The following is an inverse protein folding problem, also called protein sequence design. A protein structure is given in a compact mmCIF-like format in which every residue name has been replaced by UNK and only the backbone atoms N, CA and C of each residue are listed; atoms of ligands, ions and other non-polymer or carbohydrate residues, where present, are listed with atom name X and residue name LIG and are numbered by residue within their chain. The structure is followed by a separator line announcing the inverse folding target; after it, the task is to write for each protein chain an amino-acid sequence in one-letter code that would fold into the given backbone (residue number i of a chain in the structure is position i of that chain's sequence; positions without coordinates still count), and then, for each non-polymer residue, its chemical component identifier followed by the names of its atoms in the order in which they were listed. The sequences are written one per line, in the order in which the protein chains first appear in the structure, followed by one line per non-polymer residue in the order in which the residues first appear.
data_IF_024255481534
#
_entry.id   IF_024255481534
#
_cell.length_a   1.000
_cell.length_b   1.000
_cell.length_c   1.000
_cell.angle_alpha   90.00
_cell.angle_beta   90.00
_cell.angle_gamma   90.00
#
_symmetry.space_group_name_H-M   'P 1'
#
loop_
_entity.id
_entity.type
_entity.pdbx_description
1 polymer ?
#
# COMPACT_ATOMS: atom_id res chain seq x y z
N UNK A 1 9.59 32.70 -64.47
CA UNK A 1 10.29 31.74 -63.18
C UNK A 1 10.77 32.55 -62.05
N UNK A 2 9.50 32.70 -61.55
CA UNK A 2 9.60 33.18 -60.15
C UNK A 2 9.44 32.13 -59.20
N UNK A 3 9.98 31.55 -58.24
CA UNK A 3 9.89 30.40 -57.17
C UNK A 3 8.63 30.47 -55.85
N UNK A 4 7.74 30.24 -56.28
CA UNK A 4 6.61 30.04 -54.98
C UNK A 4 6.80 29.85 -53.71
N UNK A 5 6.42 30.52 -52.91
CA UNK A 5 6.68 30.70 -51.52
C UNK A 5 5.38 29.48 -51.02
N UNK A 6 5.90 28.17 -50.03
CA UNK A 6 4.94 27.97 -49.43
C UNK A 6 4.67 28.48 -47.92
N UNK A 7 3.64 28.68 -48.16
CA UNK A 7 3.03 29.11 -45.95
C UNK A 7 3.02 27.56 -45.46
N UNK A 8 3.28 26.86 -44.60
CA UNK A 8 3.12 26.01 -43.96
C UNK A 8 2.27 26.32 -42.82
N UNK A 9 1.44 26.13 -42.81
CA UNK A 9 0.37 26.33 -41.79
C UNK A 9 0.58 26.00 -40.44
N UNK A 10 1.37 26.14 -39.64
CA UNK A 10 1.84 25.57 -38.27
C UNK A 10 0.52 25.87 -37.43
N UNK A 11 -0.21 24.59 -37.63
CA UNK A 11 -1.64 24.42 -36.55
C UNK A 11 -1.08 24.49 -35.06
N UNK A 12 -1.30 25.77 -34.23
CA UNK A 12 -1.19 25.90 -33.00
C UNK A 12 -2.42 25.21 -32.43
N UNK A 13 -2.05 23.85 -32.18
CA UNK A 13 -2.58 23.62 -30.72
C UNK A 13 -2.20 24.09 -29.31
N UNK A 14 -3.54 24.99 -29.11
CA UNK A 14 -3.35 25.82 -27.87
C UNK A 14 -3.81 24.55 -26.62
N UNK A 15 -2.67 24.57 -26.03
CA UNK A 15 -2.18 23.49 -24.47
C UNK A 15 -3.26 24.10 -23.82
N UNK A 16 -4.88 23.57 -23.66
CA UNK A 16 -5.91 24.07 -22.78
C UNK A 16 -4.94 23.69 -21.42
N UNK A 17 -5.26 24.76 -20.75
CA UNK A 17 -4.82 25.39 -19.00
C UNK A 17 -5.12 24.09 -18.65
N UNK A 18 -3.95 23.98 -17.92
CA UNK A 18 -3.94 22.54 -16.78
C UNK A 18 -5.32 22.70 -15.77
N UNK A 19 -6.39 22.08 -15.70
CA UNK A 19 -7.33 22.23 -14.57
C UNK A 19 -6.68 22.40 -13.55
N UNK A 20 -6.93 23.67 -12.26
CA UNK A 20 -6.36 23.81 -10.73
C UNK A 20 -5.73 22.79 -10.27
N UNK A 21 -5.14 22.24 -9.67
CA UNK A 21 -4.46 21.42 -8.84
C UNK A 21 -5.87 21.35 -7.56
N UNK A 22 -6.19 20.19 -7.54
CA UNK A 22 -7.41 19.97 -6.88
C UNK A 22 -6.84 19.90 -5.06
N UNK A 23 -7.83 20.56 -3.97
CA UNK A 23 -7.11 21.22 -3.29
C UNK A 23 -7.22 20.18 -2.05
N UNK A 24 -6.95 18.52 -2.61
CA UNK A 24 -6.69 17.49 -2.14
C UNK A 24 -5.78 16.79 -2.99
N UNK A 25 -5.43 15.72 -2.18
CA UNK A 25 -4.81 14.37 -2.67
C UNK A 25 -4.75 13.11 -1.71
N UNK A 26 -5.02 12.20 -2.56
CA UNK A 26 -5.37 10.25 -2.11
C UNK A 26 -3.75 10.30 -2.16
N UNK A 27 -3.37 9.81 -0.70
CA UNK A 27 -2.36 9.49 -0.01
C UNK A 27 -2.48 7.98 0.02
N UNK A 28 -1.61 6.91 -0.44
CA UNK A 28 -1.91 5.47 -0.19
C UNK A 28 -1.55 5.68 1.29
N UNK A 29 -2.57 4.57 2.01
CA UNK A 29 -1.76 3.98 3.63
C UNK A 29 -0.84 2.96 3.34
N UNK A 30 0.66 2.70 3.68
CA UNK A 30 1.88 1.89 3.20
C UNK A 30 1.25 0.48 4.73
N UNK A 31 2.04 -0.40 4.47
CA UNK A 31 1.94 -1.38 5.38
C UNK A 31 2.78 -0.99 6.91
N UNK A 32 2.95 -1.99 7.69
CA UNK A 32 3.76 -1.07 8.48
C UNK A 32 5.31 -1.60 8.22
N UNK A 33 5.70 -3.15 7.20
CA UNK A 33 7.03 -3.03 7.02
C UNK A 33 7.35 -2.15 5.75
N UNK A 34 6.60 -1.50 5.21
CA UNK A 34 6.37 -0.65 3.94
C UNK A 34 7.04 1.50 4.45
N UNK A 35 6.36 1.48 6.03
CA UNK A 35 6.69 2.86 6.58
C UNK A 35 8.25 2.89 7.86
N UNK A 36 8.13 1.54 8.10
CA UNK A 36 9.35 1.32 8.90
C UNK A 36 10.67 1.87 8.66
N UNK A 37 11.60 2.06 9.51
CA UNK A 37 13.15 2.65 8.84
C UNK A 37 13.81 1.42 8.80
N UNK A 38 14.56 1.60 7.70
CA UNK A 38 15.39 0.12 7.89
C UNK A 38 16.30 -0.12 8.98
N UNK A 39 15.64 -1.95 9.32
CA UNK A 39 16.27 -2.49 10.87
C UNK A 39 17.67 -2.55 9.75
N UNK A 40 18.80 -2.91 11.11
CA UNK A 40 20.43 -2.76 10.90
C UNK A 40 20.37 -3.95 12.17
N UNK A 41 21.52 -5.25 11.60
CA UNK A 41 21.84 -6.11 12.28
C UNK A 41 23.40 -5.97 12.27
N UNK A 42 24.09 -6.27 12.61
CA UNK A 42 25.74 -6.60 12.77
C UNK A 42 26.18 -7.39 11.88
N UNK A 43 26.96 -7.65 11.21
CA UNK A 43 27.48 -8.90 10.07
C UNK A 43 29.28 -8.55 10.07
N UNK A 44 29.95 -9.53 9.84
CA UNK A 44 31.05 -9.53 9.36
C UNK A 44 31.68 -9.21 8.08
N UNK A 45 32.19 -8.48 7.82
CA UNK A 45 32.82 -8.32 6.37
C UNK A 45 34.31 -8.11 6.14
N UNK A 46 35.03 -8.65 5.52
CA UNK A 46 36.48 -8.57 5.11
C UNK A 46 36.79 -7.91 3.43
N UNK A 47 38.06 -7.00 3.54
CA UNK A 47 38.68 -6.35 2.47
C UNK A 47 39.43 -7.58 1.84
N UNK A 48 39.14 -7.82 0.29
CA UNK A 48 39.46 -8.51 -0.55
C UNK A 48 41.07 -7.82 -1.06
N UNK A 49 41.99 -8.81 -0.43
CA UNK A 49 43.45 -8.53 -0.48
C UNK A 49 43.43 -8.66 -2.49
N UNK A 50 43.02 -9.71 -2.51
CA UNK A 50 43.31 -10.52 -4.26
C UNK A 50 42.04 -10.79 -5.23
N UNK A 51 41.68 -9.29 -5.71
CA UNK A 51 40.91 -9.32 -6.93
C UNK A 51 40.62 -10.55 -7.49
N UNK A 52 41.15 -11.16 -8.06
CA UNK A 52 41.67 -12.40 -8.90
C UNK A 52 41.10 -13.57 -8.02
N UNK A 53 40.83 -13.75 -6.64
CA UNK A 53 40.28 -14.48 -5.60
C UNK A 53 38.67 -14.74 -5.57
N UNK A 54 38.33 -13.18 -6.18
CA UNK A 54 36.69 -12.87 -5.51
C UNK A 54 35.52 -13.58 -6.06
N UNK A 55 35.83 -14.24 -7.15
CA UNK A 55 34.53 -15.25 -7.69
C UNK A 55 34.72 -16.91 -6.55
N UNK A 56 36.18 -17.23 -6.66
CA UNK A 56 36.11 -17.93 -6.30
C UNK A 56 35.63 -18.32 -4.68
N UNK A 57 35.87 -16.78 -3.58
CA UNK A 57 35.31 -16.87 -2.27
C UNK A 57 34.17 -16.52 -2.19
N UNK A 58 33.48 -16.16 -3.15
CA UNK A 58 31.86 -15.19 -3.11
C UNK A 58 31.16 -17.00 -3.22
N UNK A 59 31.61 -17.78 -4.31
CA UNK A 59 31.19 -19.54 -4.37
C UNK A 59 31.41 -20.14 -2.95
N UNK A 60 32.39 -19.94 -2.46
CA UNK A 60 32.81 -20.70 -1.59
C UNK A 60 31.90 -20.22 -0.26
N UNK A 61 32.15 -19.15 -0.11
CA UNK A 61 31.37 -18.66 1.30
C UNK A 61 29.81 -18.67 0.99
N UNK A 62 29.17 -18.72 -0.64
CA UNK A 62 27.58 -18.79 -0.87
C UNK A 62 27.39 -19.87 -0.43
N UNK A 63 28.20 -21.22 -0.57
CA UNK A 63 28.18 -23.21 -0.41
C UNK A 63 28.18 -23.11 1.15
N UNK A 64 28.80 -22.31 2.11
CA UNK A 64 29.61 -22.69 3.29
C UNK A 64 28.75 -21.86 4.24
N UNK A 65 28.64 -20.63 3.83
CA UNK A 65 28.36 -19.68 5.05
C UNK A 65 27.02 -19.03 4.56
N UNK A 66 25.87 -20.05 4.03
CA UNK A 66 24.22 -19.30 2.89
C UNK A 66 24.09 -17.69 4.03
N UNK A 67 23.59 -17.02 4.00
CA UNK A 67 22.94 -16.03 4.02
C UNK A 67 21.31 -15.82 4.09
N UNK A 68 20.15 -17.28 4.67
CA UNK A 68 19.04 -17.42 3.98
C UNK A 68 18.12 -16.19 4.83
N UNK A 69 18.27 -15.73 5.43
CA UNK A 69 17.64 -14.67 6.15
C UNK A 69 17.96 -13.68 5.36
N UNK A 70 18.84 -13.63 4.79
CA UNK A 70 18.79 -12.19 4.05
C UNK A 70 19.09 -12.45 2.44
N UNK A 71 18.46 -12.83 1.85
CA UNK A 71 19.09 -13.01 0.74
C UNK A 71 19.34 -12.13 -0.76
N UNK A 72 18.45 -10.56 -0.11
CA UNK A 72 18.97 -9.67 -0.88
C UNK A 72 19.87 -8.47 -0.50
N UNK A 73 20.93 -9.07 0.34
CA UNK A 73 22.07 -8.65 0.39
C UNK A 73 23.22 -9.07 -0.66
N UNK A 74 23.59 -7.86 -1.39
CA UNK A 74 24.85 -8.52 -2.72
C UNK A 74 26.07 -8.59 -2.08
N UNK A 75 26.67 -9.85 -1.98
CA UNK A 75 28.18 -10.23 -1.34
C UNK A 75 29.09 -9.52 -1.01
N UNK A 76 29.25 -8.63 -2.50
CA UNK A 76 30.26 -8.11 -2.54
C UNK A 76 30.03 -6.52 -2.68
N UNK A 77 30.82 -5.71 -2.38
CA UNK A 77 30.78 -4.10 -2.51
C UNK A 77 32.22 -3.61 -2.64
N UNK A 78 32.18 -2.31 -3.54
CA UNK A 78 33.22 -1.66 -3.88
C UNK A 78 33.64 -0.69 -1.79
N UNK A 79 35.11 -0.92 -1.89
CA UNK A 79 35.23 0.20 -0.54
C UNK A 79 34.93 1.54 -0.75
N UNK A 80 34.42 1.86 0.39
CA UNK A 80 34.07 3.45 0.44
C UNK A 80 35.05 4.34 0.56
N UNK A 81 36.66 3.69 1.00
CA UNK A 81 37.27 4.65 1.14
C UNK A 81 38.26 4.07 -0.48
N UNK A 82 38.77 5.29 -1.19
CA UNK A 82 39.09 5.65 -2.05
C UNK A 82 40.16 5.78 -2.12
N UNK A 83 41.34 5.40 -0.86
CA UNK A 83 42.68 5.84 -0.55
C UNK A 83 43.41 4.18 0.00
N UNK A 84 42.16 3.47 -0.54
CA UNK A 84 42.22 1.96 0.55
C UNK A 84 43.00 1.20 -0.91
N UNK A 85 44.08 0.09 -0.80
CA UNK A 85 44.82 -0.67 -1.59
C UNK A 85 43.57 -1.23 -1.89
N UNK A 86 42.62 -1.97 -1.26
CA UNK A 86 41.71 -2.84 -1.19
C UNK A 86 40.89 -2.09 -2.01
N UNK A 87 40.05 -2.50 -3.39
CA UNK A 87 39.07 -1.84 -4.20
C UNK A 87 37.61 -2.76 -3.52
N UNK A 88 37.82 -3.56 -2.93
CA UNK A 88 36.73 -4.63 -2.83
C UNK A 88 36.39 -4.79 -1.10
N UNK A 89 35.23 -4.81 -0.86
CA UNK A 89 34.90 -5.86 0.87
C UNK A 89 33.82 -6.81 0.46
N UNK A 90 33.99 -8.40 1.25
CA UNK A 90 33.27 -9.05 1.44
C UNK A 90 32.38 -9.32 2.41
N UNK A 91 31.17 -9.47 2.70
CA UNK A 91 30.22 -9.95 3.11
C UNK A 91 30.42 -11.74 4.02
N UNK A 92 30.91 -12.19 5.04
CA UNK A 92 31.13 -13.26 5.28
C UNK A 92 29.99 -14.28 5.94
N UNK A 93 29.47 -13.47 7.30
CA UNK A 93 28.34 -13.88 8.11
C UNK A 93 27.33 -12.87 9.16
N UNK A 94 26.63 -13.14 9.57
CA UNK A 94 26.10 -12.16 10.29
C UNK A 94 26.24 -12.55 11.80
N UNK A 95 26.72 -11.37 12.27
CA UNK A 95 27.00 -11.37 13.72
C UNK A 95 26.05 -12.25 14.88
N UNK A 96 27.11 -12.81 15.40
CA UNK A 96 26.04 -13.15 16.73
C UNK A 96 26.08 -12.74 17.85
N UNK A 97 25.29 -13.14 19.33
CA UNK A 97 25.24 -11.92 20.10
C UNK A 97 26.33 -11.71 20.83
N UNK A 98 27.14 -12.60 20.99
CA UNK A 98 28.83 -11.73 20.95
C UNK A 98 29.68 -11.42 19.68
N UNK A 99 29.70 -10.05 19.90
CA UNK A 99 30.11 -9.46 19.26
C UNK A 99 31.07 -8.98 19.38
N UNK A 100 32.97 -9.03 18.47
CA UNK A 100 33.93 -8.64 19.22
C UNK A 100 34.67 -8.80 18.00
N UNK A 101 36.36 -8.53 18.21
CA UNK A 101 36.65 -8.70 17.48
C UNK A 101 37.51 -10.28 16.87
N UNK A 102 37.18 -10.84 15.92
CA UNK A 102 37.13 -12.47 15.50
C UNK A 102 38.15 -12.43 14.39
N UNK A 103 39.31 -13.52 14.34
CA UNK A 103 40.04 -13.79 13.60
C UNK A 103 39.00 -14.77 12.39
N UNK A 104 39.37 -14.80 10.93
CA UNK A 104 38.97 -15.45 10.10
C UNK A 104 38.56 -16.88 10.24
N UNK A 105 39.97 -17.17 10.93
CA UNK A 105 39.69 -18.68 11.79
C UNK A 105 38.62 -18.95 12.14
N UNK A 106 37.96 -18.35 12.94
CA UNK A 106 36.76 -18.34 13.94
C UNK A 106 35.34 -17.72 13.12
N UNK A 107 35.44 -17.40 11.51
CA UNK A 107 34.28 -17.25 11.08
C UNK A 107 34.41 -18.27 10.07
N UNK A 108 35.34 -18.73 9.60
CA UNK A 108 35.33 -18.99 8.06
C UNK A 108 34.97 -20.44 8.38
N UNK A 109 34.17 -21.86 8.03
CA UNK A 109 34.45 -22.94 7.73
C UNK A 109 35.95 -23.67 6.89
N UNK A 110 36.31 -24.67 7.65
CA UNK A 110 37.72 -25.16 6.98
C UNK A 110 37.33 -25.27 5.17
N UNK A 111 36.11 -25.30 5.20
CA UNK A 111 36.02 -25.25 3.61
C UNK A 111 35.87 -24.36 2.54
N UNK A 112 36.26 -22.96 3.36
CA UNK A 112 36.95 -21.53 2.50
C UNK A 112 38.04 -21.86 2.86
N UNK A 113 38.61 -21.34 1.72
CA UNK A 113 40.07 -20.86 1.79
C UNK A 113 40.55 -19.19 1.87
N UNK A 114 41.02 -19.21 2.97
CA UNK A 114 41.14 -17.47 3.80
C UNK A 114 41.84 -16.49 2.75
N UNK A 115 42.56 -17.52 2.22
CA UNK A 115 43.69 -16.84 1.04
C UNK A 115 42.86 -15.76 0.22
N UNK A 116 43.43 -14.45 0.11
CA UNK A 116 42.54 -13.36 -0.91
C UNK A 116 41.86 -12.28 0.49
N UNK A 117 41.78 -12.76 1.67
CA UNK A 117 40.54 -12.09 2.34
C UNK A 117 41.40 -11.40 3.60
N UNK A 118 41.50 -9.81 3.86
CA UNK A 118 42.14 -9.11 4.93
C UNK A 118 41.41 -9.46 6.25
N UNK A 119 41.95 -9.00 7.42
CA UNK A 119 40.97 -8.94 8.88
C UNK A 119 39.93 -8.90 8.68
N UNK A 120 38.91 -9.54 9.02
CA UNK A 120 37.51 -8.76 9.41
C UNK A 120 36.93 -7.84 10.26
N UNK A 121 36.13 -7.12 9.89
CA UNK A 121 35.50 -6.54 10.74
C UNK A 121 33.81 -6.43 11.11
N UNK A 122 33.41 -5.31 11.42
CA UNK A 122 31.84 -5.53 11.85
C UNK A 122 31.23 -4.29 11.10
N UNK A 123 30.39 -4.51 10.36
CA UNK A 123 29.18 -3.85 9.52
C UNK A 123 27.95 -3.35 9.78
N UNK A 124 27.16 -2.82 9.87
CA UNK A 124 25.68 -2.88 9.84
C UNK A 124 24.97 -3.44 8.79
N UNK A 125 24.62 -3.93 8.48
CA UNK A 125 23.70 -4.40 7.20
C UNK A 125 21.92 -4.52 7.26
N UNK A 126 21.21 -4.16 6.07
CA UNK A 126 20.10 -4.57 6.60
C UNK A 126 19.39 -5.60 6.78
N UNK A 127 18.33 -5.69 8.11
CA UNK A 127 18.18 -6.68 8.17
C UNK A 127 16.78 -7.48 7.42
N UNK A 128 16.23 -6.75 6.60
CA UNK A 128 15.10 -7.06 5.97
C UNK A 128 14.85 -6.23 4.54
N UNK A 129 14.78 -6.85 2.86
CA UNK A 129 14.72 -6.44 1.74
C UNK A 129 14.08 -5.24 2.00
N UNK A 130 14.10 -4.05 1.49
CA UNK A 130 13.45 -2.60 1.30
C UNK A 130 12.50 -3.58 0.28
N UNK A 131 10.83 -2.23 0.68
CA UNK A 131 9.96 -2.30 0.12
C UNK A 131 9.85 -1.38 -0.37
N UNK A 132 10.02 -0.43 -0.23
CA UNK A 132 10.00 1.09 -1.40
C UNK A 132 11.53 1.94 -1.40
N UNK A 133 11.02 2.81 -2.45
CA UNK A 133 12.49 3.78 -2.69
C UNK A 133 13.35 4.42 -1.87
N UNK A 134 12.65 4.59 -0.57
CA UNK A 134 13.23 5.70 0.24
C UNK A 134 13.76 4.73 1.44
N UNK A 135 12.82 3.33 1.64
CA UNK A 135 14.13 2.25 2.33
C UNK A 135 15.24 1.83 1.71
N UNK A 136 14.95 1.58 0.64
CA UNK A 136 16.41 1.11 -0.93
C UNK A 136 17.46 1.87 -0.66
N UNK A 137 16.86 3.41 -0.81
CA UNK A 137 18.32 4.18 -0.48
C UNK A 137 19.01 4.74 0.61
N UNK A 138 17.98 4.22 1.68
CA UNK A 138 19.03 4.30 3.23
C UNK A 138 19.28 2.89 3.42
N UNK A 139 19.01 1.70 3.03
CA UNK A 139 19.50 0.62 2.71
C UNK A 139 20.93 0.15 2.71
N UNK A 140 21.02 0.98 0.72
CA UNK A 140 22.31 1.06 0.37
C UNK A 140 23.47 1.83 0.73
N UNK A 141 22.49 2.62 1.80
CA UNK A 141 24.29 3.48 2.49
C UNK A 141 24.58 2.82 3.61
N UNK A 142 23.85 1.50 3.88
CA UNK A 142 24.63 0.56 4.85
C UNK A 142 25.57 -0.41 4.16
N UNK A 143 24.87 -0.91 2.97
CA UNK A 143 25.16 -2.37 2.67
C UNK A 143 24.10 -2.89 1.03
N UNK A 144 24.93 -2.82 -0.38
CA UNK A 144 23.87 -2.93 -1.40
C UNK A 144 22.87 -4.09 -1.25
N UNK A 145 21.79 -3.58 -1.53
CA UNK A 145 20.99 -4.68 -1.66
C UNK A 145 20.23 -4.66 -2.77
N UNK A 146 19.74 -5.66 -3.32
CA UNK A 146 18.58 -6.36 -4.59
C UNK A 146 17.86 -5.28 -4.11
N UNK A 147 16.90 -4.53 -4.96
CA UNK A 147 15.93 -4.46 -5.08
C UNK A 147 14.51 -4.31 -6.58
N UNK A 148 13.55 -4.35 -5.81
CA UNK A 148 12.47 -4.72 -7.17
C UNK A 148 11.56 -3.80 -6.93
N UNK A 149 11.64 -2.62 -7.62
CA UNK A 149 10.69 -1.81 -7.42
C UNK A 149 9.09 -2.04 -7.70
N UNK A 150 8.45 -1.71 -6.69
CA UNK A 150 6.92 -2.02 -6.89
C UNK A 150 6.50 -0.67 -7.61
N UNK A 151 6.09 -0.35 -8.94
CA UNK A 151 5.87 0.25 -9.62
C UNK A 151 4.40 1.19 -9.01
N UNK A 152 3.59 0.44 -8.49
CA UNK A 152 2.17 1.02 -7.76
C UNK A 152 2.48 1.50 -6.86
N UNK A 153 3.72 1.27 -6.03
CA UNK A 153 3.84 1.90 -4.56
C UNK A 153 4.85 3.23 -4.57
N UNK A 154 5.51 3.25 -5.86
CA UNK A 154 5.93 4.19 -6.10
C UNK A 154 5.65 5.20 -6.94
N UNK A 155 4.37 4.92 -7.78
CA UNK A 155 3.30 5.58 -8.13
C UNK A 155 2.29 6.48 -7.43
N UNK A 156 1.88 5.53 -6.32
CA UNK A 156 1.20 6.13 -5.28
C UNK A 156 1.70 7.34 -4.26
N UNK A 157 2.90 6.82 -3.84
CA UNK A 157 3.71 7.90 -2.91
C UNK A 157 3.88 8.94 -3.64
N UNK A 158 4.10 9.29 -4.83
CA UNK A 158 4.21 10.50 -5.85
C UNK A 158 3.25 11.10 -6.15
N UNK A 159 1.73 10.68 -5.74
CA UNK A 159 0.52 10.97 -6.15
C UNK A 159 -0.06 11.14 -7.49
N UNK A 160 0.54 10.14 -8.23
CA UNK A 160 0.17 9.38 -9.52
C UNK A 160 -0.33 8.79 -9.93
N UNK A 161 -0.95 7.83 -8.69
CA UNK A 161 -1.47 6.78 -9.18
C UNK A 161 -3.02 7.00 -9.74
N UNK A 162 -4.01 7.97 -9.20
CA UNK A 162 -4.89 8.42 -10.32
C UNK A 162 -4.95 9.53 -11.91
N UNK A 163 -5.29 9.19 -12.31
CA UNK A 163 -5.46 9.92 -13.44
C UNK A 163 -6.67 11.59 -13.20
N UNK A 164 -6.63 12.44 -13.83
CA UNK A 164 -7.23 13.96 -13.31
C UNK A 164 -9.02 13.23 -13.33
N UNK A 165 -9.01 12.36 -14.49
CA UNK A 165 -10.63 11.81 -14.56
C UNK A 165 -11.48 11.34 -13.34
N UNK A 166 -10.02 10.43 -13.18
CA UNK A 166 -10.41 9.49 -11.47
C UNK A 166 -10.76 10.31 -10.33
N UNK A 167 -9.91 11.17 -10.41
CA UNK A 167 -9.78 12.10 -9.22
C UNK A 167 -10.99 12.83 -9.19
N UNK A 168 -11.69 13.35 -10.62
CA UNK A 168 -12.84 14.13 -10.23
C UNK A 168 -14.32 13.10 -10.00
N UNK A 169 -13.95 11.82 -10.02
CA UNK A 169 -15.25 10.90 -10.20
C UNK A 169 -14.75 10.26 -8.54
N UNK A 170 -13.76 10.47 -7.95
CA UNK A 170 -13.44 10.23 -6.32
C UNK A 170 -13.92 11.17 -5.59
N UNK A 171 -13.74 12.29 -6.33
CA UNK A 171 -14.45 13.82 -5.21
C UNK A 171 -15.67 13.38 -5.36
N UNK A 172 -16.76 13.36 -6.32
CA UNK A 172 -17.87 13.27 -6.49
C UNK A 172 -18.75 12.17 -6.01
N UNK A 173 -18.02 10.99 -5.49
CA UNK A 173 -18.27 10.07 -4.68
C UNK A 173 -17.88 9.93 -3.14
N UNK A 174 -16.83 11.00 -2.73
CA UNK A 174 -16.77 11.56 -1.66
C UNK A 174 -17.72 12.54 -1.51
N UNK A 175 -17.98 13.24 -1.89
CA UNK A 175 -19.16 14.28 -2.07
C UNK A 175 -20.45 14.02 -1.44
N UNK A 176 -20.24 12.61 -2.36
CA UNK A 176 -21.80 11.91 -2.02
C UNK A 176 -22.12 10.88 -0.40
N UNK A 177 -21.12 10.85 -0.14
CA UNK A 177 -20.39 10.73 1.21
C UNK A 177 -20.96 11.47 2.55
N UNK A 178 -20.23 13.04 2.40
CA UNK A 178 -20.20 14.38 3.02
C UNK A 178 -21.74 14.74 3.16
N UNK A 179 -22.38 14.59 1.90
CA UNK A 179 -23.71 14.77 1.81
C UNK A 179 -24.74 13.70 2.78
N UNK A 180 -24.22 12.61 2.85
CA UNK A 180 -25.01 11.76 3.47
C UNK A 180 -24.80 12.02 5.37
N UNK A 181 -23.68 12.13 5.47
CA UNK A 181 -23.04 12.87 6.76
C UNK A 181 -23.95 13.78 7.13
N UNK A 182 -23.78 14.71 6.25
CA UNK A 182 -24.90 16.34 7.16
C UNK A 182 -26.02 15.96 6.97
N UNK A 183 -26.88 14.92 6.20
CA UNK A 183 -27.83 14.45 6.78
C UNK A 183 -28.12 13.84 8.16
N UNK A 184 -27.08 12.78 8.35
CA UNK A 184 -27.20 12.61 9.77
C UNK A 184 -27.31 13.26 11.10
N UNK A 185 -26.40 14.41 10.19
CA UNK A 185 -26.29 15.91 11.51
C UNK A 185 -27.42 16.42 12.05
N UNK A 186 -27.71 16.84 10.46
CA UNK A 186 -29.22 17.05 10.74
C UNK A 186 -30.27 16.29 11.82
N UNK A 187 -30.07 14.98 11.89
CA UNK A 187 -30.97 14.23 12.10
C UNK A 187 -30.52 14.24 14.28
N UNK A 188 -29.57 14.65 15.00
CA UNK A 188 -28.88 15.04 15.42
C UNK A 188 -27.69 13.15 16.21
N UNK A 189 -27.23 12.46 14.95
CA UNK A 189 -26.62 11.33 14.63
C UNK A 189 -24.90 12.11 14.39
N UNK A 190 -24.20 10.98 14.55
CA UNK A 190 -22.60 11.05 14.54
C UNK A 190 -23.12 11.78 12.77
N UNK A 191 -22.12 12.47 12.31
CA UNK A 191 -21.64 13.38 11.05
C UNK A 191 -20.82 12.11 10.08
N UNK A 192 -21.03 10.85 10.02
CA UNK A 192 -20.12 9.63 8.86
C UNK A 192 -20.91 9.46 7.92
N UNK A 193 -20.42 9.25 6.80
CA UNK A 193 -20.96 8.96 5.91
C UNK A 193 -20.45 8.19 4.81
N UNK A 194 -21.08 7.10 4.14
CA UNK A 194 -20.12 6.48 3.71
C UNK A 194 -20.74 5.77 2.45
N UNK A 195 -19.86 5.40 1.35
CA UNK A 195 -20.21 5.32 -0.28
C UNK A 195 -19.78 3.86 -0.99
N UNK A 196 -20.49 2.83 -1.10
CA UNK A 196 -19.91 1.97 -2.00
C UNK A 196 -20.09 2.45 -3.28
N UNK A 197 -18.77 1.42 -3.98
CA UNK A 197 -18.56 1.92 -5.56
C UNK A 197 -18.29 0.95 -6.27
N UNK A 198 -18.76 0.14 -7.70
CA UNK A 198 -18.81 -0.77 -8.68
C UNK A 198 -17.61 0.61 -9.53
N UNK A 199 -16.12 -0.42 -8.96
CA UNK A 199 -15.35 0.38 -10.07
C UNK A 199 -15.06 0.30 -10.90
N UNK A 200 -15.73 -1.03 -11.61
CA UNK A 200 -16.00 -1.16 -12.99
C UNK A 200 -16.75 -0.18 -13.95
N UNK A 201 -17.91 0.10 -13.22
CA UNK A 201 -18.97 0.91 -13.75
C UNK A 201 -18.82 2.83 -13.09
N UNK A 202 -18.39 2.73 -12.00
CA UNK A 202 -18.11 3.83 -11.22
C UNK A 202 -19.82 4.11 -10.81
N UNK A 203 -20.20 2.98 -11.19
CA UNK A 203 -21.87 2.90 -10.33
C UNK A 203 -21.80 3.03 -8.78
N UNK A 204 -22.23 4.06 -7.56
CA UNK A 204 -22.67 3.91 -6.86
C UNK A 204 -23.74 2.85 -6.22
N UNK A 205 -23.92 1.86 -5.36
CA UNK A 205 -24.59 1.26 -5.05
C UNK A 205 -24.85 0.62 -3.83
N UNK A 206 -24.27 1.49 -2.68
CA UNK A 206 -24.80 1.97 -1.27
C UNK A 206 -24.22 3.21 -0.93
N UNK A 207 -25.41 3.77 -0.05
CA UNK A 207 -24.88 5.31 0.12
C UNK A 207 -25.80 5.08 1.72
N UNK A 208 -25.08 5.31 2.23
CA UNK A 208 -25.39 5.15 4.39
C UNK A 208 -24.26 6.58 5.31
N UNK A 209 -25.08 6.42 6.52
CA UNK A 209 -24.44 7.13 7.23
C UNK A 209 -24.34 5.98 8.19
N UNK A 210 -23.30 7.18 9.26
CA UNK A 210 -24.09 6.60 10.94
C UNK A 210 -25.63 6.18 11.40
N UNK A 211 -25.93 4.99 12.00
CA UNK A 211 -27.25 4.94 12.20
C UNK A 211 -27.41 4.44 13.56
N UNK A 212 -26.16 4.39 14.43
CA UNK A 212 -25.47 4.15 15.80
C UNK A 212 -26.72 4.88 16.57
N UNK A 213 -27.17 4.49 17.82
CA UNK A 213 -28.33 4.28 18.52
C UNK A 213 -27.87 3.78 19.77
N UNK A 214 -28.85 4.18 20.93
CA UNK A 214 -29.02 3.58 22.26
C UNK A 214 -28.75 1.70 22.43
N UNK A 215 -29.99 1.67 21.33
CA UNK A 215 -30.69 0.02 21.03
C UNK A 215 -29.31 -0.66 20.12
N UNK A 216 -28.83 0.04 19.35
CA UNK A 216 -27.61 -0.39 18.46
C UNK A 216 -26.32 0.43 18.10
N UNK A 217 -25.32 0.32 19.02
CA UNK A 217 -23.90 1.03 18.67
C UNK A 217 -23.24 0.53 17.65
N UNK A 218 -23.68 -0.36 17.18
CA UNK A 218 -22.73 -1.05 16.09
C UNK A 218 -22.65 -0.66 14.54
N UNK A 219 -24.11 0.14 14.19
CA UNK A 219 -24.11 0.55 13.05
C UNK A 219 -23.29 1.97 12.71
N UNK A 220 -22.31 1.86 12.55
CA UNK A 220 -21.05 2.78 11.94
C UNK A 220 -21.56 3.07 10.29
N UNK A 221 -21.26 4.10 9.40
CA UNK A 221 -21.74 4.37 8.42
C UNK A 221 -20.88 3.37 7.57
N UNK A 222 -19.86 2.83 7.94
CA UNK A 222 -19.33 1.49 7.19
C UNK A 222 -20.08 0.24 7.10
N UNK A 223 -20.53 -0.14 8.28
CA UNK A 223 -21.02 -1.20 8.70
C UNK A 223 -22.33 -1.24 7.51
N UNK A 224 -23.34 -0.13 8.17
CA UNK A 224 -24.87 0.27 7.34
C UNK A 224 -24.02 0.14 5.63
N UNK A 225 -23.13 0.60 5.01
CA UNK A 225 -22.85 -0.14 3.72
C UNK A 225 -22.74 -1.32 3.25
N UNK A 226 -21.94 -2.02 4.31
CA UNK A 226 -21.84 -3.14 4.06
C UNK A 226 -23.48 -3.85 3.92
N UNK A 227 -23.94 -3.50 5.09
CA UNK A 227 -25.52 -4.45 5.09
C UNK A 227 -26.43 -3.78 3.97
N UNK A 228 -26.23 -2.56 3.22
CA UNK A 228 -26.83 -2.19 2.34
C UNK A 228 -26.70 -2.76 0.68
N UNK A 229 -25.27 -3.00 1.19
CA UNK A 229 -24.70 -3.94 -0.56
C UNK A 229 -25.67 -5.68 -0.16
N UNK A 230 -25.47 -6.16 0.71
CA UNK A 230 -26.00 -7.48 1.16
C UNK A 230 -27.58 -7.49 0.76
N UNK A 231 -27.90 -6.41 1.35
CA UNK A 231 -29.71 -6.29 1.27
C UNK A 231 -29.88 -6.51 -0.56
N UNK A 232 -28.53 -5.74 -0.88
CA UNK A 232 -29.34 -5.49 -2.49
C UNK A 232 -28.96 -7.01 -3.13
N UNK A 233 -28.40 -7.98 -2.24
CA UNK A 233 -27.96 -9.33 -3.05
C UNK A 233 -29.36 -10.08 -2.14
N UNK A 234 -30.27 -9.53 -1.44
CA UNK A 234 -31.28 -10.57 -0.85
C UNK A 234 -30.95 -11.23 0.27
N UNK A 235 -29.73 -10.67 1.03
CA UNK A 235 -29.04 -10.69 1.86
C UNK A 235 -28.82 -9.86 2.92
N UNK A 236 -29.50 -9.39 4.40
CA UNK A 236 -29.56 -8.45 5.00
C UNK A 236 -30.46 -8.36 6.65
N UNK A 237 -29.43 -7.51 7.47
CA UNK A 237 -29.77 -7.49 8.75
C UNK A 237 -30.28 -6.24 9.44
N UNK A 238 -30.37 -5.59 8.69
CA UNK A 238 -31.16 -4.17 9.54
C UNK A 238 -31.98 -3.79 8.40
N UNK A 239 -32.58 -3.21 9.35
CA UNK A 239 -33.72 -2.48 8.51
C UNK A 239 -33.49 -0.80 8.57
N UNK A 240 -33.06 -0.58 7.32
CA UNK A 240 -32.39 0.80 7.33
C UNK A 240 -33.42 1.65 6.79
N UNK A 241 -34.71 1.51 6.42
CA UNK A 241 -35.59 2.27 5.26
C UNK A 241 -36.04 3.37 6.18
N UNK A 242 -35.59 3.38 7.45
CA UNK A 242 -36.08 4.65 8.69
C UNK A 242 -35.21 5.84 8.61
N UNK A 243 -34.04 5.67 7.76
CA UNK A 243 -33.16 6.35 7.72
C UNK A 243 -33.01 6.74 5.84
N UNK A 244 -33.25 8.43 6.17
CA UNK A 244 -33.47 8.45 4.40
C UNK A 244 -32.71 8.70 3.68
N UNK A 245 -31.37 9.04 4.15
CA UNK A 245 -30.06 8.78 3.45
C UNK A 245 -29.23 7.65 3.47
N UNK A 246 -29.76 6.63 3.83
CA UNK A 246 -29.39 5.12 3.12
C UNK A 246 -30.50 4.49 2.10
N UNK A 247 -29.59 3.96 1.37
CA UNK A 247 -29.93 3.49 0.28
C UNK A 247 -28.91 2.79 -0.52
N UNK A 248 -29.34 1.87 -0.85
CA UNK A 248 -29.58 0.90 -2.10
C UNK A 248 -29.61 0.76 -3.61
N UNK A 249 -28.60 0.61 -4.84
CA UNK A 249 -29.34 0.81 -6.35
C UNK A 249 -28.87 -0.30 -6.67
N UNK A 250 -29.55 -1.43 -6.83
CA UNK A 250 -29.40 -2.50 -7.49
C UNK A 250 -28.47 -2.71 -8.46
N UNK A 251 -27.52 -3.29 -8.84
CA UNK A 251 -26.50 -3.35 -10.22
C UNK A 251 -27.60 -3.96 -11.29
N UNK A 252 -27.29 -3.55 -12.10
CA UNK A 252 -28.54 -3.46 -13.52
C UNK A 252 -28.08 -4.46 -13.99
N UNK A 253 -28.86 -6.18 -13.87
CA UNK A 253 -28.57 -7.28 -14.20
C UNK A 253 -26.61 -7.97 -14.12
N UNK A 254 -26.78 -8.98 -13.36
CA UNK A 254 -25.09 -9.18 -13.09
C UNK A 254 -24.46 -9.81 -14.75
N UNK A 255 -23.90 -8.81 -14.83
CA UNK A 255 -22.94 -8.87 -16.64
C UNK A 255 -21.95 -9.94 -15.30
N UNK A 256 -22.13 -11.14 -16.30
CA UNK A 256 -21.09 -12.37 -16.09
C UNK A 256 -19.71 -11.58 -16.91
N UNK A 257 -19.20 -11.75 -15.50
CA UNK A 257 -17.30 -10.61 -15.65
C UNK A 257 -16.91 -11.87 -16.97
N UNK A 258 -16.77 -11.24 -17.34
CA UNK A 258 -15.60 -12.28 -18.71
C UNK A 258 -14.20 -12.23 -17.79
N UNK A 259 -13.74 -13.43 -18.12
CA UNK A 259 -12.56 -13.74 -17.36
C UNK A 259 -11.62 -13.52 -18.31
N UNK A 260 -11.21 -12.12 -18.40
CA UNK A 260 -9.79 -11.71 -19.15
C UNK A 260 -8.77 -10.87 -18.33
N UNK A 261 -8.01 -11.93 -17.86
CA UNK A 261 -6.62 -11.59 -17.76
C UNK A 261 -6.07 -10.95 -16.06
N UNK A 262 -6.86 -11.84 -14.94
CA UNK A 262 -5.97 -11.54 -14.24
C UNK A 262 -5.80 -12.94 -13.57
N UNK A 263 -4.28 -13.01 -13.35
CA UNK A 263 -3.21 -14.45 -13.16
C UNK A 263 -3.73 -14.78 -12.14
N UNK A 264 -4.55 -15.85 -12.05
CA UNK A 264 -4.89 -17.39 -11.15
C UNK A 264 -5.16 -16.87 -9.50
N UNK A 265 -6.14 -16.54 -8.67
CA UNK A 265 -6.98 -17.28 -7.61
C UNK A 265 -7.89 -17.71 -7.73
N UNK A 266 -7.92 -19.39 -7.88
CA UNK A 266 -9.26 -20.03 -7.65
C UNK A 266 -10.60 -19.64 -8.15
N UNK A 267 -11.06 -20.13 -9.17
CA UNK A 267 -12.69 -19.79 -9.72
C UNK A 267 -13.53 -20.70 -8.56
N UNK A 268 -13.64 -20.72 -7.76
CA UNK A 268 -14.80 -21.68 -6.83
C UNK A 268 -15.60 -20.56 -5.75
N UNK A 269 -15.67 -19.54 -5.53
CA UNK A 269 -16.46 -18.56 -4.58
C UNK A 269 -17.73 -17.88 -5.60
N UNK A 270 -18.19 -18.66 -6.55
CA UNK A 270 -19.89 -17.97 -6.85
C UNK A 270 -20.28 -18.83 -5.65
N UNK A 271 -20.84 -18.18 -5.05
CA UNK A 271 -22.04 -18.52 -3.73
C UNK A 271 -23.27 -19.38 -5.04
N UNK A 272 -23.91 -20.10 -4.15
CA UNK A 272 -25.24 -20.81 -5.20
C UNK A 272 -26.29 -19.80 -5.95
N UNK A 273 -26.42 -18.78 -5.64
CA UNK A 273 -27.16 -17.50 -6.45
C UNK A 273 -26.22 -16.54 -6.58
N UNK A 274 -24.47 -17.35 -7.33
CA UNK A 274 -24.26 -16.56 -8.86
C UNK A 274 -23.71 -15.01 -8.38
N UNK A 275 -23.87 -14.33 -7.20
CA UNK A 275 -23.64 -12.98 -6.57
C UNK A 275 -22.39 -12.87 -6.31
N UNK A 276 -22.17 -11.90 -6.46
CA UNK A 276 -20.63 -11.46 -5.70
C UNK A 276 -20.77 -11.97 -3.81
N UNK A 277 -19.70 -12.23 -3.60
CA UNK A 277 -19.66 -12.00 -1.93
C UNK A 277 -19.31 -10.76 -1.57
N UNK A 278 -20.54 -10.13 -0.92
CA UNK A 278 -20.88 -9.12 -0.39
C UNK A 278 -20.02 -7.93 -1.14
N UNK A 279 -18.98 -7.05 -0.73
CA UNK A 279 -18.12 -5.72 -0.72
C UNK A 279 -17.22 -6.60 -1.72
N UNK A 280 -16.89 -7.82 -2.85
CA UNK A 280 -16.07 -8.40 -3.11
C UNK A 280 -15.42 -7.41 -4.45
N UNK A 281 -14.35 -6.35 -4.75
CA UNK A 281 -14.05 -5.90 -5.81
C UNK A 281 -14.84 -4.71 -5.46
N UNK A 282 -15.16 -4.49 -4.70
CA UNK A 282 -16.34 -2.94 -4.65
C UNK A 282 -14.51 -1.98 -3.59
N UNK A 283 -14.91 -0.56 -4.03
CA UNK A 283 -14.84 0.23 -3.55
C UNK A 283 -15.73 1.40 -2.36
N UNK A 284 -14.72 1.60 -1.33
CA UNK A 284 -15.49 2.42 -0.18
C UNK A 284 -14.88 3.88 -0.22
N UNK A 285 -15.77 4.64 -0.28
CA UNK A 285 -15.78 6.24 0.48
C UNK A 285 -15.99 6.30 1.57
N UNK A 286 -15.43 6.76 2.57
CA UNK A 286 -15.72 7.07 3.69
C UNK A 286 -15.31 8.57 4.60
N UNK A 287 -16.35 9.17 5.38
CA UNK A 287 -15.67 10.67 5.36
C UNK A 287 -15.21 10.46 6.02
N UNK A 288 -14.66 9.54 7.34
CA UNK A 288 -13.94 9.96 8.60
C UNK A 288 -12.94 7.90 8.62
N UNK A 289 -12.12 8.01 8.90
CA UNK A 289 -11.42 6.54 9.16
C UNK A 289 -11.65 5.63 9.85
N UNK A 290 -12.08 4.46 9.53
CA UNK A 290 -12.82 3.48 10.11
C UNK A 290 -11.89 3.10 11.30
N UNK A 291 -13.01 2.51 12.35
CA UNK A 291 -12.34 2.31 13.56
C UNK A 291 -12.32 0.39 13.39
N UNK A 292 -11.60 0.30 14.11
CA UNK A 292 -11.13 -1.53 14.37
C UNK A 292 -12.45 -2.11 13.92
N UNK A 293 -13.44 -2.35 14.65
CA UNK A 293 -14.64 -3.04 14.01
C UNK A 293 -14.60 -2.88 12.56
N UNK A 294 -15.26 -1.56 11.78
CA UNK A 294 -15.77 -1.27 10.51
C UNK A 294 -14.36 -1.97 9.54
N UNK A 295 -12.87 -1.58 10.04
CA UNK A 295 -11.75 -2.33 8.87
C UNK A 295 -12.00 -3.65 9.43
N UNK A 296 -12.54 -4.28 10.44
CA UNK A 296 -12.24 -6.00 10.20
C UNK A 296 -12.93 -6.13 9.97
N UNK A 297 -14.32 -5.70 9.35
CA UNK A 297 -15.70 -5.97 8.71
C UNK A 297 -15.33 -6.06 7.42
N UNK A 298 -14.38 -4.68 6.89
CA UNK A 298 -14.22 -4.41 5.57
C UNK A 298 -12.95 -6.09 4.69
N UNK A 299 -12.45 -6.28 5.77
CA UNK A 299 -11.56 -7.68 5.77
C UNK A 299 -12.28 -8.94 5.35
N UNK A 300 -13.63 -8.82 6.30
CA UNK A 300 -14.41 -10.18 6.20
C UNK A 300 -15.32 -9.67 4.64
N UNK A 301 -15.28 -8.49 4.35
CA UNK A 301 -16.62 -8.16 3.11
C UNK A 301 -15.55 -8.13 1.53
N UNK A 302 -14.17 -8.40 2.06
CA UNK A 302 -13.68 -8.84 1.05
C UNK A 302 -13.40 -7.38 0.07
N UNK A 303 -13.64 -6.20 1.04
CA UNK A 303 -13.46 -5.08 -0.26
C UNK A 303 -12.06 -4.96 -0.70
N UNK A 304 -12.01 -3.88 -1.67
CA UNK A 304 -10.87 -3.64 -2.80
C UNK A 304 -10.38 -2.57 -2.58
N UNK A 305 -10.72 -1.54 -2.66
CA UNK A 305 -9.93 -0.08 -1.86
C UNK A 305 -11.14 0.85 -0.76
N UNK A 306 -10.13 1.46 -0.13
CA UNK A 306 -10.99 2.11 0.98
C UNK A 306 -10.49 3.99 0.49
N UNK A 307 -11.12 4.70 0.68
CA UNK A 307 -10.67 5.96 0.43
C UNK A 307 -11.23 6.83 1.71
N UNK A 308 -10.31 7.23 2.45
CA UNK A 308 -11.00 8.09 4.00
C UNK A 308 -10.42 9.70 3.58
N UNK A 309 -11.45 10.55 3.80
CA UNK A 309 -11.30 11.94 4.04
C UNK A 309 -10.36 12.01 5.05
N UNK A 310 -10.91 12.23 6.73
CA UNK A 310 -10.75 12.83 7.58
C UNK A 310 -9.37 11.55 8.78
N UNK A 311 -8.63 11.45 9.23
CA UNK A 311 -8.33 10.44 10.35
C UNK A 311 -8.79 10.65 11.60
N UNK A 312 -9.16 9.12 12.15
CA UNK A 312 -9.96 9.26 13.36
C UNK A 312 -9.04 8.61 14.70
N UNK A 313 -9.04 9.10 15.67
CA UNK A 313 -8.22 8.65 16.86
C UNK A 313 -8.84 7.20 17.16
N UNK A 314 -9.54 6.83 16.62
CA UNK A 314 -9.70 5.24 16.76
C UNK A 314 -9.64 4.66 15.51
N UNK A 315 -8.59 5.33 14.62
CA UNK A 315 -8.93 5.08 13.07
C UNK A 315 -7.73 3.63 13.57
N UNK A 316 -8.41 2.68 12.54
CA UNK A 316 -7.75 1.25 12.29
C UNK A 316 -6.72 1.18 11.28
N UNK A 317 -6.83 1.54 10.03
CA UNK A 317 -6.49 1.61 8.63
C UNK A 317 -4.87 2.31 8.30
N UNK A 318 -5.06 3.43 9.22
CA UNK A 318 -4.21 4.21 9.11
C UNK A 318 -3.23 4.84 10.70
N UNK A 319 -4.01 5.15 11.23
CA UNK A 319 -3.79 6.27 12.76
C UNK A 319 -3.20 5.67 13.66
N UNK A 320 -4.36 4.21 14.19
CA UNK A 320 -3.43 3.55 15.31
C UNK A 320 -3.17 2.07 14.93
N UNK A 321 -3.63 1.48 13.80
CA UNK A 321 -3.48 0.41 13.05
C UNK A 321 -3.15 -0.03 11.76
N UNK A 322 -2.97 -0.86 11.13
CA UNK A 322 -2.79 -1.02 9.50
C UNK A 322 -3.50 -1.89 9.15
N UNK A 323 -4.79 -2.77 9.87
CA UNK A 323 -5.42 -4.11 9.46
C UNK A 323 -5.71 -4.16 8.14
N UNK A 324 -5.70 -3.43 7.29
CA UNK A 324 -5.65 -3.63 5.59
C UNK A 324 -4.39 -4.67 5.06
N UNK A 325 -3.45 -4.00 5.66
CA UNK A 325 -2.09 -4.68 5.12
C UNK A 325 -1.58 -5.98 6.23
N UNK A 326 -2.50 -6.52 7.11
CA UNK A 326 -1.58 -7.34 8.54
C UNK A 326 -1.72 -8.69 7.40
N UNK A 327 -0.75 -9.51 7.58
CA UNK A 327 -0.02 -10.38 6.83
C UNK A 327 -0.98 -11.83 7.55
N UNK A 328 -1.09 -11.80 8.80
CA UNK A 328 -2.03 -12.60 9.37
C UNK A 328 -3.07 -12.93 9.29
N UNK A 329 -3.53 -11.53 8.05
CA UNK A 329 -5.27 -11.73 7.89
C UNK A 329 -5.41 -12.26 6.74
N UNK A 330 -6.38 -12.63 5.61
CA UNK A 330 -7.06 -13.97 4.58
C UNK A 330 -7.54 -12.72 3.76
N UNK A 331 -7.50 -11.57 4.31
CA UNK A 331 -7.56 -10.43 2.66
C UNK A 331 -7.08 -8.90 3.14
N UNK A 332 -6.42 -8.58 2.16
CA UNK A 332 -5.50 -7.56 2.30
C UNK A 332 -5.94 -6.62 1.11
N UNK A 333 -6.58 -5.27 1.83
CA UNK A 333 -6.58 -3.71 0.58
C UNK A 333 -6.21 -2.90 0.77
N UNK A 334 -6.70 -2.04 -0.41
CA UNK A 334 -5.79 -0.92 -0.47
C UNK A 334 -6.72 0.28 -0.03
N UNK A 335 -5.78 1.25 1.04
CA UNK A 335 -6.36 2.27 1.58
C UNK A 335 -5.45 3.38 1.18
N UNK A 336 -6.45 4.71 1.04
CA UNK A 336 -5.75 5.70 0.89
C UNK A 336 -6.43 7.24 1.74
N UNK A 337 -6.13 7.92 2.02
CA UNK A 337 -6.50 8.97 3.03
C UNK A 337 -6.36 10.65 2.24
N UNK A 338 -6.78 11.50 2.49
CA UNK A 338 -6.85 12.74 2.46
C UNK A 338 -7.84 12.88 0.68
N UNK A 339 -8.81 12.44 0.53
CA UNK A 339 -9.72 12.66 -0.20
C UNK A 339 -10.87 13.22 0.46
N UNK A 340 -11.12 14.71 -0.13
CA UNK A 340 -12.10 15.71 0.68
C UNK A 340 -11.63 16.32 2.59
N UNK A 341 -10.10 15.97 2.74
CA UNK A 341 -9.86 15.67 4.19
C UNK A 341 -10.48 17.36 5.10
N UNK A 342 -9.92 18.39 4.29
CA UNK A 342 -10.94 19.91 5.11
C UNK A 342 -12.45 19.97 4.94
N UNK A 343 -13.11 19.55 3.92
CA UNK A 343 -14.54 19.37 3.77
C UNK A 343 -14.65 17.74 5.38
N UNK A 344 -14.25 16.80 5.27
CA UNK A 344 -14.20 15.76 6.13
C UNK A 344 -14.14 16.34 7.70
N UNK A 345 -13.19 16.68 7.98
CA UNK A 345 -12.66 17.10 9.16
C UNK A 345 -14.00 18.28 9.72
N UNK A 346 -14.40 19.17 8.95
CA UNK A 346 -15.26 20.57 9.45
C UNK A 346 -16.92 19.12 9.51
N UNK A 347 -17.19 18.02 9.38
CA UNK A 347 -18.15 17.73 9.93
C UNK A 347 -18.57 17.38 11.35
N UNK A 348 -17.20 17.06 11.91
CA UNK A 348 -17.15 16.54 13.28
C UNK A 348 -16.00 17.16 13.97
N UNK A 349 -16.24 18.61 14.65
CA UNK A 349 -15.43 19.46 14.81
C UNK A 349 -14.44 19.15 16.61
N UNK A 350 -15.39 18.32 17.23
CA UNK A 350 -15.25 18.00 18.45
C UNK A 350 -14.05 16.58 18.56
N UNK A 351 -13.17 16.14 17.56
CA UNK A 351 -12.07 15.83 17.37
C UNK A 351 -11.29 15.78 16.84
#
# INVERSE_FOLDING_TARGET
MEPHRNEEAGSLEQELPSPPPLAWQALPILSEQQSEAVELVPAYAAPVLDPRQTSRLVRELSAALPLPAQPHLKRVRPNLDACCPHALELLLCLAGPAQGACSLSELLPPAVDPNGLGPPFLVPVPARPPLTRAQFEEARAHWPSTFHEDKQVTRALAGRLFSVQEQARMQGHMERAVRAAQKAAMQGLRAVGAVVVDPSSGRVLATGHDCGSSTNPLLHATMVCIDLVAQGQGRGAHDLRLHPACSFTPAATPQAVRPGTVRKLDCCDEDEDGLPYVCTGYDLYVTREPCVMCAMALVHARIRRVFYGAPSPDGALGSRFRLHARPDLNHRFQVFCGVLEDQCCQLDPDT
#
